data_IF_035676363698
#
_entry.id   IF_035676363698
#
_cell.length_a   1.000
_cell.length_b   1.000
_cell.length_c   1.000
_cell.angle_alpha   90.00
_cell.angle_beta   90.00
_cell.angle_gamma   90.00
#
_symmetry.space_group_name_H-M   'P 1'
#
loop_
_entity.id
_entity.type
_entity.pdbx_description
1 polymer ?
#
# COMPACT_ATOMS: atom_id res chain seq x y z
N UNK A 1 8.79 14.24 14.67
CA UNK A 1 7.89 12.71 14.48
C UNK A 1 7.70 11.81 13.40
N UNK A 2 7.59 10.54 13.66
CA UNK A 2 7.49 9.85 12.82
C UNK A 2 6.47 9.65 11.98
N UNK A 3 6.63 9.20 10.77
CA UNK A 3 5.08 8.87 9.93
C UNK A 3 4.99 7.33 10.41
N UNK A 4 3.69 6.84 9.83
CA UNK A 4 3.36 5.49 10.19
C UNK A 4 2.30 4.99 9.25
N UNK A 5 2.64 4.36 8.73
CA UNK A 5 1.47 3.79 7.36
C UNK A 5 1.01 2.58 7.97
N UNK A 6 -0.25 2.57 7.64
CA UNK A 6 -1.60 1.67 8.10
C UNK A 6 -1.84 1.01 6.80
N UNK A 7 -1.56 -0.32 7.04
CA UNK A 7 -2.04 -1.04 5.65
C UNK A 7 -3.38 -1.83 6.19
N UNK A 8 -4.54 -1.30 5.70
CA UNK A 8 -6.27 -1.89 5.58
C UNK A 8 -6.35 -3.33 4.92
N UNK A 9 -7.31 -4.07 5.97
CA UNK A 9 -7.86 -5.80 5.31
C UNK A 9 -8.34 -5.45 3.85
N UNK A 10 -8.60 -4.32 3.03
CA UNK A 10 -9.20 -4.13 1.95
C UNK A 10 -8.30 -3.98 0.49
N UNK A 11 -7.29 -4.02 1.09
CA UNK A 11 -5.85 -3.24 0.15
C UNK A 11 -5.92 -1.82 0.41
N UNK A 12 -6.60 -1.21 1.40
CA UNK A 12 -5.95 0.17 1.02
C UNK A 12 -5.13 0.45 1.74
N UNK A 13 -4.10 1.84 1.88
CA UNK A 13 -3.24 2.41 2.94
C UNK A 13 -4.23 3.14 3.68
N UNK A 14 -3.04 3.79 4.53
CA UNK A 14 -2.98 5.35 5.60
C UNK A 14 -2.14 5.76 6.01
N UNK A 15 -1.70 7.33 6.20
CA UNK A 15 -0.20 7.59 6.66
C UNK A 15 -1.05 9.02 7.62
N UNK A 16 -0.24 8.65 9.03
CA UNK A 16 -0.29 9.18 9.96
C UNK A 16 1.08 9.93 10.33
N UNK A 17 0.98 11.28 10.91
CA UNK A 17 2.48 11.29 11.80
C UNK A 17 1.62 11.56 12.94
N UNK A 18 2.59 10.88 14.18
CA UNK A 18 2.51 10.77 15.69
C UNK A 18 3.47 10.68 16.01
N UNK A 19 3.72 10.88 17.60
CA UNK A 19 4.96 10.82 18.41
C UNK A 19 5.63 9.43 18.30
N UNK A 20 4.12 8.35 18.45
CA UNK A 20 4.88 6.98 19.05
C UNK A 20 3.64 5.89 17.65
N UNK A 21 3.89 4.69 18.24
CA UNK A 21 2.31 3.71 17.25
C UNK A 21 1.13 3.81 17.94
N UNK A 22 1.57 3.84 19.19
CA UNK A 22 -0.41 4.04 19.84
C UNK A 22 -0.84 5.39 19.40
N UNK A 23 -0.04 6.51 19.67
CA UNK A 23 -0.54 7.51 19.12
C UNK A 23 -0.93 7.55 17.71
N UNK A 24 -0.65 6.56 16.98
CA UNK A 24 -0.82 6.66 15.71
C UNK A 24 -2.34 5.57 15.51
N UNK A 25 -1.99 4.66 15.92
CA UNK A 25 -3.15 3.68 16.28
C UNK A 25 -4.79 4.24 16.61
N UNK A 26 -4.71 5.29 17.96
CA UNK A 26 -5.43 6.62 17.79
C UNK A 26 -6.26 7.33 17.28
N UNK A 27 -5.24 7.47 16.36
CA UNK A 27 -5.85 8.38 14.96
C UNK A 27 -6.29 7.89 13.78
N UNK A 28 -5.73 6.63 13.61
CA UNK A 28 -6.30 5.89 12.28
C UNK A 28 -7.28 5.25 12.94
N UNK A 29 -7.77 5.17 14.12
CA UNK A 29 -9.29 4.56 15.00
C UNK A 29 -10.46 5.24 13.94
N UNK A 30 -9.93 6.74 13.06
CA UNK A 30 -11.17 7.49 12.71
C UNK A 30 -11.56 6.85 11.25
N UNK A 31 -10.74 5.91 10.99
CA UNK A 31 -10.69 5.53 9.60
C UNK A 31 -11.53 3.81 9.29
N UNK A 32 -10.83 3.29 10.50
CA UNK A 32 -11.45 1.93 10.97
C UNK A 32 -10.73 1.18 12.00
N UNK A 33 -10.93 0.40 12.46
CA UNK A 33 -10.11 -0.44 14.05
C UNK A 33 -9.09 -0.79 13.00
N UNK A 34 -7.85 0.18 13.16
CA UNK A 34 -6.35 0.16 13.24
C UNK A 34 -5.48 -0.71 14.70
N UNK A 35 -6.02 -1.12 15.53
CA UNK A 35 -5.21 -1.50 15.97
C UNK A 35 -5.16 -3.50 16.00
N UNK A 36 -6.15 -3.71 15.21
CA UNK A 36 -6.09 -5.02 14.01
C UNK A 36 -5.40 -4.70 13.34
N UNK A 37 -4.08 -3.96 12.55
CA UNK A 37 -3.74 -3.30 11.56
C UNK A 37 -2.51 -3.69 11.47
N UNK A 38 -1.48 -3.82 10.22
CA UNK A 38 -0.10 -3.81 10.34
C UNK A 38 0.29 -2.37 10.10
N UNK A 39 0.95 -1.99 10.85
CA UNK A 39 1.24 -0.27 11.12
C UNK A 39 2.91 -0.55 11.23
N UNK A 40 3.53 0.22 10.15
CA UNK A 40 5.40 0.77 10.20
C UNK A 40 5.30 1.92 10.14
N UNK A 41 6.85 1.99 10.48
CA UNK A 41 7.24 3.62 10.22
C UNK A 41 7.64 3.63 9.10
N UNK A 42 7.67 5.04 8.51
CA UNK A 42 7.99 5.29 7.02
C UNK A 42 8.91 6.67 6.87
N UNK A 43 9.79 6.60 5.96
CA UNK A 43 10.90 7.33 5.93
C UNK A 43 10.91 8.59 5.34
N UNK A 44 10.69 8.37 3.84
CA UNK A 44 10.52 8.77 2.65
C UNK A 44 9.17 9.50 2.84
N UNK A 45 8.95 10.58 2.82
CA UNK A 45 7.76 11.52 2.28
C UNK A 45 7.56 12.85 1.98
N UNK A 46 6.70 13.01 0.60
CA UNK A 46 6.66 13.50 -0.53
C UNK A 46 5.88 13.56 -1.00
N UNK A 47 4.51 14.51 -1.17
CA UNK A 47 2.95 14.61 -1.76
C UNK A 47 3.45 15.75 -2.90
N UNK A 48 2.53 15.72 -3.56
CA UNK A 48 2.49 16.69 -4.71
C UNK A 48 0.86 16.62 -5.00
N UNK A 49 0.48 18.09 -4.67
CA UNK A 49 -0.73 18.24 -4.92
C UNK A 49 -1.03 19.56 -6.13
N UNK A 50 -2.05 19.18 -6.83
CA UNK A 50 -2.98 20.19 -7.72
C UNK A 50 -3.97 21.23 -6.87
N UNK A 51 -3.81 22.22 -7.26
CA UNK A 51 -4.87 23.06 -6.83
C UNK A 51 -6.02 22.99 -8.42
N UNK A 52 -7.03 22.87 -7.54
CA UNK A 52 -8.09 22.29 -8.76
C UNK A 52 -8.83 23.86 -8.35
N UNK A 53 -9.50 23.77 -9.83
CA UNK A 53 -10.44 25.18 -10.33
C UNK A 53 -11.29 25.52 -8.80
N UNK A 54 -12.12 24.58 -8.26
CA UNK A 54 -12.99 24.53 -7.45
C UNK A 54 -12.15 24.54 -5.87
N UNK A 55 -11.20 25.23 -5.81
CA UNK A 55 -10.62 25.65 -4.67
C UNK A 55 -10.03 24.49 -3.31
N UNK A 56 -10.27 23.09 -4.52
CA UNK A 56 -9.38 21.84 -3.60
C UNK A 56 -8.11 21.49 -3.75
N UNK A 57 -7.34 21.06 -2.58
CA UNK A 57 -6.44 20.18 -3.15
C UNK A 57 -6.89 18.55 -3.66
N UNK A 58 -5.80 18.24 -4.64
CA UNK A 58 -6.22 17.02 -5.33
C UNK A 58 -4.49 16.41 -5.31
N UNK A 59 -4.50 15.27 -4.69
CA UNK A 59 -3.01 14.30 -4.66
C UNK A 59 -3.15 14.25 -6.17
N UNK A 60 -1.93 14.81 -6.86
CA UNK A 60 -1.78 14.41 -8.04
C UNK A 60 -0.21 13.38 -8.15
N UNK A 61 0.82 13.28 -7.44
CA UNK A 61 1.78 12.38 -7.18
C UNK A 61 2.01 12.52 -6.10
N UNK A 62 2.43 10.80 -5.74
CA UNK A 62 3.43 10.58 -4.25
C UNK A 62 5.08 10.88 -5.25
N UNK A 63 6.17 11.73 -4.74
CA UNK A 63 7.51 11.34 -4.53
C UNK A 63 7.61 9.99 -4.96
N UNK A 64 8.95 9.57 -6.10
CA UNK A 64 9.36 8.20 -6.35
C UNK A 64 9.65 7.57 -5.05
N UNK A 65 10.60 7.79 -4.17
CA UNK A 65 11.08 7.16 -2.82
C UNK A 65 10.01 7.12 -2.03
N UNK A 66 8.92 7.91 -1.98
CA UNK A 66 7.67 7.66 -1.00
C UNK A 66 6.80 6.40 -1.50
N UNK A 67 6.22 6.37 -2.81
CA UNK A 67 5.84 5.29 -3.51
C UNK A 67 6.36 3.89 -3.51
N UNK A 68 8.07 3.80 -3.54
CA UNK A 68 8.31 2.93 -3.36
C UNK A 68 8.65 2.43 -2.36
N UNK A 69 9.13 2.96 -1.41
CA UNK A 69 8.76 2.43 0.26
C UNK A 69 7.37 1.98 0.66
N UNK A 70 6.62 2.62 0.25
CA UNK A 70 4.90 1.95 0.34
C UNK A 70 4.84 0.93 -0.27
N UNK A 71 5.25 0.66 -1.34
CA UNK A 71 5.18 -0.41 -2.02
C UNK A 71 5.75 -1.78 -1.37
N UNK A 72 7.23 -1.43 -1.01
CA UNK A 72 8.03 -2.49 -0.85
C UNK A 72 7.42 -2.76 0.70
N UNK A 73 7.09 -1.67 1.71
CA UNK A 73 6.33 -2.16 2.86
C UNK A 73 5.22 -2.70 3.27
N UNK A 74 4.02 -2.10 2.25
CA UNK A 74 2.79 -2.52 2.37
C UNK A 74 1.99 -3.73 1.10
N UNK A 75 2.65 -3.59 0.28
CA UNK A 75 2.42 -4.31 -1.01
C UNK A 75 3.29 -5.31 -1.51
N UNK A 76 4.24 -6.56 -1.01
CA UNK A 76 5.27 -7.24 -1.49
C UNK A 76 5.12 -7.99 -2.58
N UNK A 77 3.96 -8.32 -2.71
CA UNK A 77 3.30 -9.40 -4.50
C UNK A 77 3.35 -8.15 -5.11
N UNK A 78 2.90 -7.01 -5.15
CA UNK A 78 2.97 -5.72 -5.65
C UNK A 78 4.72 -5.39 -6.16
N UNK A 79 4.66 -5.44 -5.35
CA UNK A 79 6.40 -4.88 -5.13
C UNK A 79 7.60 -6.16 -6.62
N UNK A 80 7.34 -6.95 -6.37
CA UNK A 80 7.79 -7.78 -7.13
C UNK A 80 7.45 -8.24 -8.47
N UNK A 81 6.10 -7.87 -8.30
CA UNK A 81 5.25 -7.70 -10.31
C UNK A 81 5.53 -6.83 -10.76
N UNK A 82 6.06 -4.95 -10.09
CA UNK A 82 6.77 -4.14 -10.82
C UNK A 82 7.74 -4.55 -10.95
N UNK A 83 8.22 -5.05 -9.84
CA UNK A 83 10.14 -5.34 -10.39
C UNK A 83 10.22 -6.07 -11.45
N UNK A 84 9.25 -6.96 -11.62
CA UNK A 84 9.75 -8.12 -12.76
C UNK A 84 9.12 -7.62 -14.04
N UNK A 85 8.02 -6.39 -14.14
CA UNK A 85 7.25 -5.89 -15.24
C UNK A 85 8.59 -4.58 -15.70
N UNK A 86 9.02 -3.98 -14.92
CA UNK A 86 9.49 -2.64 -15.55
C UNK A 86 11.17 -2.94 -14.98
N UNK A 87 11.86 -3.87 -14.63
CA UNK A 87 12.77 -3.90 -14.31
C UNK A 87 14.41 -4.44 -15.42
N UNK A 88 13.33 -4.65 -16.55
CA UNK A 88 14.41 -4.38 -18.14
C UNK A 88 14.45 -3.95 -18.83
N UNK A 89 13.51 -2.28 -18.13
CA UNK A 89 14.36 -0.69 -18.75
C UNK A 89 13.94 -0.45 -19.94
N UNK A 90 13.02 -1.18 -20.59
CA UNK A 90 12.48 -1.25 -21.75
C UNK A 90 10.64 -0.65 -21.86
N UNK A 91 10.39 -0.52 -21.05
CA UNK A 91 8.67 0.29 -20.76
C UNK A 91 9.15 1.11 -19.51
N UNK A 92 8.51 2.44 -19.73
CA UNK A 92 8.59 3.43 -18.36
C UNK A 92 7.32 3.79 -17.76
N UNK A 93 6.30 2.91 -18.59
CA UNK A 93 4.78 3.41 -18.59
C UNK A 93 4.44 2.56 -18.47
N UNK A 94 2.80 2.30 -17.23
CA UNK A 94 1.89 0.89 -17.43
C UNK A 94 1.23 1.09 -18.40
N UNK A 95 0.75 2.05 -19.69
CA UNK A 95 0.20 2.00 -20.84
C UNK A 95 1.18 1.22 -22.24
N UNK A 96 2.53 1.62 -21.87
CA UNK A 96 3.45 0.84 -22.35
C UNK A 96 3.69 -0.42 -22.55
N UNK A 97 3.51 -1.35 -21.23
CA UNK A 97 3.53 -2.44 -21.13
C UNK A 97 3.07 -3.42 -22.21
N UNK A 98 3.23 -4.78 -22.20
CA UNK A 98 2.75 -5.44 -22.78
C UNK A 98 1.46 -6.34 -22.25
N UNK A 99 0.31 -6.65 -22.37
CA UNK A 99 -0.58 -7.33 -22.08
C UNK A 99 -0.66 -8.25 -21.16
N UNK A 100 0.58 -9.16 -21.20
CA UNK A 100 0.57 -10.37 -19.96
C UNK A 100 1.41 -9.55 -18.84
N UNK A 101 2.11 -8.75 -18.92
CA UNK A 101 2.93 -8.01 -18.00
C UNK A 101 1.98 -7.35 -17.30
N UNK A 102 1.00 -6.38 -17.58
CA UNK A 102 -0.16 -5.75 -17.30
C UNK A 102 -1.10 -6.41 -16.33
N UNK A 103 -1.50 -7.83 -17.03
CA UNK A 103 -2.07 -8.52 -16.23
C UNK A 103 -1.77 -9.78 -14.82
N UNK A 104 -0.45 -9.53 -15.00
CA UNK A 104 0.59 -10.11 -13.46
C UNK A 104 0.69 -9.04 -12.89
N UNK A 105 0.42 -7.90 -13.30
CA UNK A 105 0.19 -6.40 -11.98
C UNK A 105 -0.72 -6.71 -11.54
N UNK A 106 -2.52 -6.74 -12.77
CA UNK A 106 -3.36 -6.70 -12.20
C UNK A 106 -3.53 -8.01 -11.02
N UNK A 107 -3.03 -9.22 -11.32
CA UNK A 107 -2.99 -9.76 -10.31
C UNK A 107 -2.81 -10.10 -9.07
N UNK A 108 -1.67 -9.26 -9.23
CA UNK A 108 -1.10 -9.15 -7.97
C UNK A 108 -1.37 -8.18 -7.08
N UNK A 109 -2.22 -6.99 -7.70
CA UNK A 109 -3.15 -5.48 -7.17
C UNK A 109 -4.05 -6.60 -6.39
N UNK A 110 -4.93 -7.80 -6.93
CA UNK A 110 -5.69 -8.50 -6.52
C UNK A 110 -5.62 -9.37 -5.68
N UNK A 111 -4.27 -10.17 -5.53
CA UNK A 111 -3.40 -10.95 -4.46
C UNK A 111 -3.80 -9.67 -2.73
N UNK A 112 -2.88 -8.50 -3.17
CA UNK A 112 -2.48 -7.62 -2.23
C UNK A 112 -3.61 -7.17 -1.55
N UNK A 113 -4.93 -7.22 -2.17
CA UNK A 113 -6.42 -6.42 -1.81
C UNK A 113 -7.02 -7.41 -0.30
N UNK A 114 -6.71 -8.86 -1.05
CA UNK A 114 -7.02 -10.22 0.24
C UNK A 114 -6.01 -10.78 0.84
N UNK A 115 -4.53 -10.16 0.69
CA UNK A 115 -3.45 -10.74 1.50
C UNK A 115 -3.68 -10.69 3.33
N UNK A 116 -3.94 -9.56 3.43
CA UNK A 116 -4.22 -9.69 5.22
C UNK A 116 -5.49 -9.91 5.85
N UNK A 117 -6.98 -10.18 4.86
CA UNK A 117 -7.82 -10.33 5.09
C UNK A 117 -7.60 -12.13 5.34
N UNK A 118 -6.90 -12.73 4.54
CA UNK A 118 -6.48 -13.86 4.51
C UNK A 118 -5.46 -14.86 5.29
N UNK A 119 -4.70 -14.16 5.99
CA UNK A 119 -3.61 -14.15 6.51
C UNK A 119 -4.52 -14.67 8.15
N UNK A 120 -5.68 -13.78 8.56
CA UNK A 120 -6.35 -13.84 9.43
C UNK A 120 -7.38 -14.74 9.39
N UNK A 121 -7.77 -15.04 8.58
CA UNK A 121 -8.98 -16.75 8.82
C UNK A 121 -7.99 -18.06 9.46
N UNK A 122 -8.63 -18.16 10.42
CA UNK A 122 -7.80 -19.13 11.32
C UNK A 122 -8.17 -20.24 10.29
N UNK A 123 -6.96 -20.98 10.12
CA UNK A 123 -6.42 -21.97 9.55
C UNK A 123 -7.15 -23.52 10.46
N UNK A 124 -8.27 -23.95 10.00
CA UNK A 124 -9.19 -24.75 10.62
C UNK A 124 -8.26 -25.95 10.39
N UNK A 125 -7.94 -26.18 12.13
CA UNK A 125 -7.26 -27.60 12.58
C UNK A 125 -7.84 -28.76 12.17
N UNK A 126 -7.88 -29.11 11.07
CA UNK A 126 -8.48 -30.62 10.79
C UNK A 126 -7.64 -31.96 11.53
N UNK A 127 -8.34 -31.92 13.19
CA UNK A 127 -7.60 -33.15 13.54
C UNK A 127 -8.74 -34.17 12.93
N UNK A 128 -8.29 -35.52 11.89
CA UNK A 128 -8.85 -36.29 12.10
C UNK A 128 -8.46 -36.98 13.22
N UNK A 129 -9.85 -37.44 13.60
CA UNK A 129 -9.82 -38.54 14.79
C UNK A 129 -10.39 -40.00 13.88
#
# INVERSE_FOLDING_TARGET
MPLFLCRWPNGDCSLVWAPHKEDAIVELDQVGNAEACPITQVHAFQLHFVLHEQGKLILEALGEGTEEEIVSLAYPVLDQALSDAYGDGVYDTYDTLPPDRRAAIATAVEAERSRIARDRTPKLITTCS
#
